data_IF_876756068844
#
_entry.id   IF_876756068844
#
_cell.length_a   1.000
_cell.length_b   1.000
_cell.length_c   1.000
_cell.angle_alpha   90.00
_cell.angle_beta   90.00
_cell.angle_gamma   90.00
#
_symmetry.space_group_name_H-M   'P 1'
#
loop_
_entity.id
_entity.type
_entity.pdbx_description
1 polymer ?
#
# COMPACT_ATOMS: atom_id res chain seq x y z
N UNK A 1 24.31 38.96 -1.41
CA UNK A 1 23.29 38.20 -0.68
C UNK A 1 23.95 36.47 -0.88
N UNK A 2 23.66 35.50 -0.74
CA UNK A 2 23.78 34.07 -0.83
C UNK A 2 22.50 33.77 -1.27
N UNK A 3 22.42 33.80 -2.66
CA UNK A 3 21.35 34.04 -3.26
C UNK A 3 20.49 32.91 -3.03
N UNK A 4 20.52 31.69 -2.60
CA UNK A 4 19.84 30.70 -2.23
C UNK A 4 20.12 29.64 -0.68
N UNK A 5 19.51 29.89 0.42
CA UNK A 5 19.37 29.19 1.57
C UNK A 5 19.40 27.63 1.73
N UNK A 6 19.06 27.11 0.37
CA UNK A 6 19.15 25.24 0.21
C UNK A 6 18.81 25.04 -1.12
N UNK A 7 19.14 23.61 -1.22
CA UNK A 7 19.35 22.72 -2.57
C UNK A 7 17.72 22.10 -2.70
N UNK A 8 17.79 21.68 -3.96
CA UNK A 8 16.80 20.76 -3.93
C UNK A 8 16.67 19.36 -3.44
N UNK A 9 18.20 19.04 -3.31
CA UNK A 9 18.25 18.15 -2.48
C UNK A 9 17.97 18.11 -0.74
N UNK A 10 17.92 19.50 0.16
CA UNK A 10 17.61 19.40 1.44
C UNK A 10 16.20 19.33 1.33
N UNK A 11 15.18 19.79 0.55
CA UNK A 11 14.00 20.08 0.48
C UNK A 11 13.18 18.97 -0.04
N UNK A 12 14.22 17.88 -0.71
CA UNK A 12 13.64 16.70 -0.77
C UNK A 12 13.97 15.50 0.04
N UNK A 13 14.76 15.88 1.04
CA UNK A 13 15.34 15.30 2.35
C UNK A 13 14.66 15.31 3.73
N UNK A 14 14.03 17.02 3.34
CA UNK A 14 12.98 17.14 4.72
C UNK A 14 12.15 16.64 4.27
N UNK A 15 11.61 16.77 2.63
CA UNK A 15 9.81 16.13 2.56
C UNK A 15 9.69 15.12 2.95
N UNK A 16 10.71 14.07 2.89
CA UNK A 16 11.00 12.61 3.14
C UNK A 16 10.73 12.16 4.53
N UNK A 17 11.37 13.23 4.98
CA UNK A 17 11.86 13.30 6.61
C UNK A 17 9.85 13.43 7.33
N UNK A 18 9.03 14.52 6.88
CA UNK A 18 7.90 14.90 6.53
C UNK A 18 7.01 13.70 6.17
N UNK A 19 6.91 13.44 5.17
CA UNK A 19 5.75 11.69 4.96
C UNK A 19 6.38 10.99 5.69
N UNK A 20 7.68 10.48 6.40
CA UNK A 20 7.71 9.33 7.26
C UNK A 20 6.92 9.48 8.61
N UNK A 21 6.95 10.46 8.97
CA UNK A 21 6.30 11.00 10.60
C UNK A 21 4.68 11.37 10.00
N UNK A 22 4.23 11.63 9.00
CA UNK A 22 2.93 12.19 8.77
C UNK A 22 2.26 10.18 8.50
N UNK A 23 2.85 9.51 8.35
CA UNK A 23 2.82 8.02 7.98
C UNK A 23 2.90 7.09 9.00
N UNK A 24 3.55 7.36 9.94
CA UNK A 24 4.41 6.77 11.19
C UNK A 24 3.41 6.33 12.31
N UNK A 25 2.59 7.03 12.66
CA UNK A 25 1.60 6.40 13.53
C UNK A 25 -0.10 6.92 13.13
N UNK A 26 -0.54 5.88 12.55
CA UNK A 26 -1.91 5.76 12.29
C UNK A 26 -2.43 4.82 13.72
N UNK A 27 -2.78 5.88 14.48
CA UNK A 27 -3.02 5.17 15.95
C UNK A 27 -4.27 4.44 15.38
N UNK A 28 -4.16 3.54 16.12
CA UNK A 28 -5.51 2.09 16.37
C UNK A 28 -7.25 2.41 16.04
N UNK A 29 -7.31 3.61 16.99
CA UNK A 29 -8.29 4.25 17.37
C UNK A 29 -9.11 5.00 16.03
N UNK A 30 -7.78 6.15 14.87
CA UNK A 30 -8.02 6.53 13.88
C UNK A 30 -8.34 6.11 12.73
N UNK A 31 -7.46 4.40 12.89
CA UNK A 31 -7.45 3.60 11.65
C UNK A 31 -9.33 2.49 11.23
N UNK A 32 -9.57 2.57 13.16
CA UNK A 32 -10.54 2.02 13.68
C UNK A 32 -12.18 2.85 12.76
N UNK A 33 -12.07 4.25 12.94
CA UNK A 33 -12.81 5.92 12.83
C UNK A 33 -12.84 5.83 11.12
N UNK A 34 -11.47 5.64 10.68
CA UNK A 34 -11.79 5.76 9.33
C UNK A 34 -12.26 4.02 8.38
N UNK A 35 -12.18 3.37 9.08
CA UNK A 35 -12.48 1.84 8.31
C UNK A 35 -14.04 1.88 9.12
N UNK A 36 -14.65 2.64 9.73
CA UNK A 36 -16.13 2.37 10.30
C UNK A 36 -17.29 2.56 9.10
N UNK A 37 -16.70 4.14 8.45
CA UNK A 37 -17.31 4.30 7.50
C UNK A 37 -17.65 4.07 6.01
N UNK A 38 -16.50 3.14 5.81
CA UNK A 38 -15.39 2.56 4.83
C UNK A 38 -16.10 1.41 3.83
N UNK A 39 -16.46 1.45 2.89
CA UNK A 39 -17.29 0.55 2.37
C UNK A 39 -16.54 -1.00 2.25
N UNK A 40 -17.10 -1.90 2.68
CA UNK A 40 -15.91 -3.14 1.93
C UNK A 40 -16.32 -3.39 1.00
N UNK A 41 -14.96 -3.54 -0.16
CA UNK A 41 -14.83 -3.41 -1.53
C UNK A 41 -15.37 -4.83 -1.95
N UNK A 42 -15.23 -5.88 -1.42
CA UNK A 42 -16.16 -7.42 -1.55
C UNK A 42 -17.53 -7.46 -1.79
N UNK A 43 -17.98 -6.22 -1.01
CA UNK A 43 -19.54 -6.59 -0.99
C UNK A 43 -20.26 -5.03 -1.39
N UNK A 44 -19.45 -4.32 -2.21
CA UNK A 44 -19.48 -2.91 -2.58
C UNK A 44 -20.49 -3.45 -3.90
N UNK A 45 -20.72 -4.37 -4.57
CA UNK A 45 -21.75 -5.14 -5.56
C UNK A 45 -22.06 -6.27 -5.26
N UNK A 46 -23.17 -6.73 -4.29
CA UNK A 46 -23.98 -7.54 -3.95
C UNK A 46 -25.15 -7.66 -5.24
N UNK A 47 -25.99 -8.71 -5.44
CA UNK A 47 -27.03 -8.69 -6.81
C UNK A 47 -28.38 -7.96 -5.78
N UNK A 48 -28.26 -7.68 -4.68
CA UNK A 48 -29.24 -6.93 -4.05
C UNK A 48 -29.31 -5.68 -3.56
N UNK A 49 -28.04 -5.42 -4.52
CA UNK A 49 -27.74 -3.64 -4.31
C UNK A 49 -27.38 -2.93 -2.84
N UNK A 50 -27.16 -3.94 -1.95
CA UNK A 50 -26.85 -3.37 -0.26
C UNK A 50 -25.42 -3.35 0.25
N UNK A 51 -24.49 -2.33 -1.16
CA UNK A 51 -22.70 -2.02 -0.60
C UNK A 51 -23.46 -1.74 1.29
N UNK A 52 -22.48 -2.63 1.95
CA UNK A 52 -21.99 -2.35 3.25
C UNK A 52 -20.82 -1.74 3.68
N UNK A 53 -21.00 -1.12 5.04
CA UNK A 53 -19.77 -0.76 5.52
C UNK A 53 -19.26 -1.37 6.18
N UNK A 54 -17.90 -1.57 6.53
CA UNK A 54 -17.51 -1.68 7.61
C UNK A 54 -18.42 -2.53 9.20
N UNK A 55 -18.55 -1.48 9.62
CA UNK A 55 -19.56 -1.13 10.50
C UNK A 55 -20.60 -2.11 10.28
N UNK A 56 -21.67 -2.11 9.63
CA UNK A 56 -22.62 -2.95 9.25
C UNK A 56 -22.53 -4.16 8.88
N UNK A 57 -21.25 -4.25 9.01
CA UNK A 57 -21.12 -5.93 8.64
C UNK A 57 -20.29 -6.56 9.43
N UNK A 58 -19.72 -6.13 10.67
CA UNK A 58 -18.46 -6.36 11.63
C UNK A 58 -19.46 -5.96 12.98
N UNK A 59 -20.07 -4.82 13.24
CA UNK A 59 -20.90 -4.44 14.73
C UNK A 59 -22.52 -5.70 14.41
N UNK A 60 -22.83 -6.40 15.44
CA UNK A 60 -23.99 -6.82 15.66
C UNK A 60 -24.20 -6.19 17.32
N UNK A 61 -26.10 -6.20 17.19
CA UNK A 61 -26.15 -6.27 18.59
C UNK A 61 -25.98 -7.62 19.27
N UNK A 62 -25.13 -6.85 20.62
CA UNK A 62 -25.18 -8.12 21.70
C UNK A 62 -26.00 -9.22 22.23
N UNK A 63 -25.55 -10.24 22.46
CA UNK A 63 -26.53 -11.08 23.40
C UNK A 63 -27.84 -11.11 24.29
N UNK A 64 -27.17 -9.49 24.77
CA UNK A 64 -28.21 -8.77 25.29
C UNK A 64 -29.61 -8.01 25.01
N UNK A 65 -29.22 -7.85 23.75
CA UNK A 65 -29.53 -6.36 22.88
C UNK A 65 -29.93 -5.49 23.18
N UNK A 66 -29.16 -5.10 24.19
CA UNK A 66 -28.87 -3.09 24.99
C UNK A 66 -27.68 -2.78 24.22
N UNK A 67 -26.61 -3.89 24.23
CA UNK A 67 -25.05 -3.03 23.56
C UNK A 67 -24.74 -3.71 22.55
N UNK A 68 -23.71 -3.17 21.70
CA UNK A 68 -23.07 -3.17 20.53
C UNK A 68 -22.09 -3.91 20.42
N UNK A 69 -21.67 -5.45 19.75
CA UNK A 69 -20.78 -6.28 19.94
C UNK A 69 -19.69 -5.93 18.99
N UNK A 70 -18.57 -5.01 19.01
CA UNK A 70 -17.57 -4.91 18.09
C UNK A 70 -16.20 -6.02 18.45
N UNK A 71 -16.23 -7.48 18.85
CA UNK A 71 -15.49 -7.66 18.84
C UNK A 71 -14.70 -8.38 17.28
N UNK A 72 -15.76 -8.75 16.28
CA UNK A 72 -15.52 -8.66 15.12
C UNK A 72 -14.70 -7.75 13.95
N UNK A 73 -15.17 -7.09 14.58
CA UNK A 73 -14.92 -4.98 13.67
C UNK A 73 -13.35 -5.25 14.41
N UNK A 74 -13.33 -5.42 15.87
CA UNK A 74 -12.12 -5.06 16.45
C UNK A 74 -10.70 -6.43 16.07
N UNK A 75 -11.00 -7.18 15.58
CA UNK A 75 -10.42 -7.99 14.24
C UNK A 75 -9.95 -7.79 13.50
N UNK A 76 -10.84 -7.51 13.08
CA UNK A 76 -10.90 -6.94 11.47
C UNK A 76 -9.50 -5.84 11.32
N UNK A 77 -10.13 -4.83 12.21
CA UNK A 77 -9.03 -3.67 12.64
C UNK A 77 -7.85 -3.99 12.72
N UNK A 78 -7.37 -5.09 14.07
CA UNK A 78 -6.14 -5.35 14.28
C UNK A 78 -5.70 -5.77 13.20
N UNK A 79 -5.89 -6.70 11.77
CA UNK A 79 -5.76 -7.14 10.86
C UNK A 79 -5.12 -6.47 9.79
N UNK A 80 -5.80 -5.06 9.41
CA UNK A 80 -5.41 -3.95 8.68
C UNK A 80 -4.33 -3.33 9.59
N UNK A 81 -4.54 -2.84 11.02
CA UNK A 81 -3.41 -2.41 11.74
C UNK A 81 -1.73 -3.31 11.71
N UNK A 82 -2.03 -4.22 11.24
CA UNK A 82 -0.64 -5.46 11.08
C UNK A 82 0.35 -4.92 10.21
N UNK A 83 -0.53 -4.93 8.91
CA UNK A 83 0.24 -4.67 7.54
C UNK A 83 0.36 -3.46 7.23
N UNK A 84 0.47 -2.50 7.98
CA UNK A 84 0.83 -0.79 8.32
C UNK A 84 1.88 -1.04 8.75
N UNK A 85 1.83 -1.44 10.18
CA UNK A 85 2.78 -1.39 11.19
C UNK A 85 3.75 -2.12 10.39
N UNK A 86 4.04 -3.11 9.90
CA UNK A 86 4.68 -3.77 9.03
C UNK A 86 5.50 -3.45 7.48
N UNK A 87 4.90 -2.06 7.36
CA UNK A 87 4.93 -1.43 6.00
C UNK A 87 6.72 -1.31 6.07
N UNK A 88 7.22 -1.35 5.14
CA UNK A 88 8.58 -0.31 4.55
C UNK A 88 8.50 1.26 4.18
N UNK A 89 9.14 1.89 5.21
CA UNK A 89 9.59 3.35 4.99
C UNK A 89 9.72 3.42 3.90
N UNK A 90 8.82 3.92 2.98
CA UNK A 90 9.24 4.06 1.38
C UNK A 90 9.27 6.07 0.83
N UNK A 91 8.92 6.32 2.17
CA UNK A 91 9.20 8.12 2.00
C UNK A 91 9.71 9.02 1.26
N UNK A 92 11.26 8.43 1.45
CA UNK A 92 12.06 8.97 0.34
C UNK A 92 11.52 8.79 -1.27
N UNK A 93 11.24 7.55 -1.28
CA UNK A 93 11.06 7.01 -3.00
C UNK A 93 10.06 8.07 -3.00
N UNK A 94 8.55 7.60 -2.41
CA UNK A 94 7.12 8.18 -2.84
C UNK A 94 7.78 10.01 -3.38
N UNK A 95 8.47 10.44 -2.39
CA UNK A 95 9.26 12.04 -2.55
C UNK A 95 9.92 12.05 -3.91
N UNK A 96 10.97 10.97 -3.86
CA UNK A 96 11.48 11.08 -5.15
C UNK A 96 10.56 10.99 -6.46
N UNK A 97 9.88 9.84 -6.42
CA UNK A 97 8.77 9.80 -7.73
C UNK A 97 8.06 10.92 -7.99
N UNK A 98 7.52 11.50 -6.88
CA UNK A 98 6.12 12.23 -7.15
C UNK A 98 7.31 13.80 -7.89
N UNK A 99 8.65 14.19 -7.17
CA UNK A 99 9.46 14.97 -7.54
C UNK A 99 9.80 14.90 -9.13
N UNK A 100 9.88 13.40 -10.00
CA UNK A 100 10.32 13.20 -11.11
C UNK A 100 8.97 13.26 -12.06
N UNK A 101 7.54 13.37 -11.57
CA UNK A 101 6.60 13.25 -12.25
C UNK A 101 6.20 11.95 -12.52
N UNK A 102 6.87 11.26 -11.85
CA UNK A 102 6.40 9.05 -11.95
C UNK A 102 5.38 9.14 -11.72
N UNK A 103 4.56 8.10 -12.45
CA UNK A 103 3.34 6.97 -11.74
C UNK A 103 3.93 5.85 -11.04
N UNK A 104 3.62 5.34 -10.03
CA UNK A 104 3.40 4.01 -9.77
C UNK A 104 2.87 2.89 -11.13
N UNK A 105 3.06 1.81 -11.59
CA UNK A 105 2.62 1.59 -12.56
C UNK A 105 2.27 -0.17 -11.26
N UNK A 106 1.62 -1.05 -12.02
CA UNK A 106 0.88 -2.29 -11.20
C UNK A 106 1.99 -3.38 -11.67
N UNK A 107 2.90 -3.41 -12.77
CA UNK A 107 3.79 -4.26 -12.86
C UNK A 107 4.61 -4.76 -11.50
N UNK A 108 4.64 -5.81 -11.72
CA UNK A 108 6.08 -6.37 -10.71
C UNK A 108 6.80 -7.65 -11.49
N UNK A 109 8.54 -7.77 -11.03
CA UNK A 109 8.99 -8.93 -11.41
C UNK A 109 9.33 -8.82 -10.19
N UNK A 110 9.20 -10.86 -9.80
CA UNK A 110 9.91 -11.49 -8.90
C UNK A 110 11.03 -12.35 -8.70
N UNK A 111 12.10 -12.18 -7.74
CA UNK A 111 13.18 -12.96 -8.56
C UNK A 111 13.75 -13.96 -7.23
N UNK A 112 13.48 -15.04 -7.48
CA UNK A 112 14.15 -15.91 -6.20
C UNK A 112 13.09 -16.24 -5.22
N UNK A 113 13.01 -17.24 -4.64
CA UNK A 113 12.01 -17.12 -2.97
C UNK A 113 12.98 -17.86 -2.06
N UNK A 114 12.84 -17.20 -1.04
CA UNK A 114 13.67 -17.19 0.52
C UNK A 114 12.87 -18.39 0.90
N UNK A 115 13.68 -19.74 0.68
CA UNK A 115 13.91 -20.73 1.72
C UNK A 115 13.41 -22.05 1.13
N UNK A 116 13.39 -23.28 1.52
CA UNK A 116 13.32 -24.67 1.19
C UNK A 116 11.58 -24.58 1.02
N UNK A 117 11.32 -25.57 -0.35
CA UNK A 117 9.56 -25.00 -0.57
C UNK A 117 9.00 -25.37 0.42
N UNK A 118 8.90 -25.41 1.84
CA UNK A 118 8.13 -26.33 2.65
C UNK A 118 6.97 -25.23 3.17
N UNK A 119 6.82 -23.78 3.93
CA UNK A 119 6.33 -23.13 4.58
C UNK A 119 5.80 -21.73 3.50
N UNK A 120 6.64 -21.35 2.54
CA UNK A 120 6.16 -20.82 1.66
C UNK A 120 6.62 -20.44 0.14
N UNK A 121 6.53 -20.92 -0.76
CA UNK A 121 7.02 -20.16 -1.64
C UNK A 121 6.72 -19.32 -2.78
N UNK A 122 6.16 -18.50 -1.66
CA UNK A 122 5.41 -17.40 -2.53
C UNK A 122 6.34 -16.05 -1.62
N UNK A 123 7.04 -16.39 -0.73
CA UNK A 123 7.86 -14.84 -0.44
C UNK A 123 9.20 -14.53 -1.54
N UNK A 124 8.98 -13.72 -2.71
CA UNK A 124 10.04 -13.40 -3.36
C UNK A 124 11.56 -12.99 -2.48
N UNK A 125 12.40 -13.23 -2.82
CA UNK A 125 13.91 -13.10 -2.32
C UNK A 125 13.86 -11.16 -2.82
N UNK A 126 13.71 -10.87 -4.50
CA UNK A 126 13.79 -9.90 -4.70
C UNK A 126 12.76 -9.17 -5.14
N UNK A 127 11.59 -8.38 -5.20
CA UNK A 127 10.47 -7.65 -5.61
C UNK A 127 10.82 -6.27 -6.52
N UNK A 128 10.55 -6.06 -7.77
CA UNK A 128 10.87 -5.18 -8.22
C UNK A 128 9.32 -4.33 -8.85
N UNK A 129 9.11 -3.15 -8.22
CA UNK A 129 8.09 -2.23 -8.77
C UNK A 129 8.54 -1.13 -9.62
N UNK A 130 7.80 -1.26 -10.55
CA UNK A 130 7.95 0.09 -11.57
C UNK A 130 6.96 1.34 -11.53
N UNK A 131 7.80 2.50 -11.95
CA UNK A 131 7.18 3.71 -12.28
C UNK A 131 7.39 4.64 -13.60
N UNK A 132 6.46 5.03 -14.29
CA UNK A 132 6.58 5.56 -15.36
C UNK A 132 6.16 7.29 -15.54
N UNK A 133 6.51 7.69 -16.28
CA UNK A 133 6.38 8.98 -16.98
C UNK A 133 5.10 9.10 -17.44
N UNK A 134 3.79 9.65 -17.44
CA UNK A 134 2.27 9.90 -17.34
C UNK A 134 2.43 9.57 -19.41
N UNK A 135 3.37 10.30 -20.12
CA UNK A 135 4.24 10.08 -21.67
C UNK A 135 3.72 8.47 -21.55
N UNK A 136 4.31 7.46 -21.37
CA UNK A 136 4.95 6.29 -21.53
C UNK A 136 3.36 5.94 -21.76
N UNK A 137 2.69 5.56 -22.69
CA UNK A 137 1.36 4.58 -23.12
C UNK A 137 2.01 3.36 -22.45
N UNK A 138 0.58 2.43 -22.50
CA UNK A 138 0.44 1.49 -21.42
C UNK A 138 1.48 0.31 -22.69
N UNK A 139 1.25 0.14 -23.71
CA UNK A 139 1.54 -0.32 -24.70
C UNK A 139 3.65 -0.20 -24.51
N UNK A 140 4.10 0.80 -24.26
CA UNK A 140 5.39 0.96 -23.91
C UNK A 140 5.88 0.35 -22.43
N UNK A 141 5.15 0.94 -21.70
CA UNK A 141 5.19 0.07 -20.56
C UNK A 141 5.33 -1.32 -19.97
N UNK A 142 4.36 -2.11 -20.53
CA UNK A 142 4.34 -3.32 -20.86
C UNK A 142 5.39 -3.79 -21.63
N UNK A 143 5.66 -3.59 -22.87
CA UNK A 143 6.93 -3.61 -23.79
C UNK A 143 7.96 -3.79 -23.19
N UNK A 144 8.15 -2.68 -22.16
CA UNK A 144 10.03 -2.12 -21.41
C UNK A 144 9.53 -3.52 -20.18
N UNK A 145 8.45 -3.46 -19.75
CA UNK A 145 8.70 -4.85 -18.67
C UNK A 145 8.88 -6.07 -18.79
N UNK A 146 8.48 -6.80 -20.07
CA UNK A 146 8.72 -7.60 -21.16
C UNK A 146 9.84 -7.84 -21.23
N UNK A 147 10.66 -7.28 -22.08
CA UNK A 147 11.85 -7.10 -22.44
C UNK A 147 12.95 -6.84 -21.58
N UNK A 148 12.98 -6.06 -20.15
CA UNK A 148 13.36 -6.29 -18.84
C UNK A 148 13.23 -7.86 -18.54
N UNK A 149 12.12 -8.46 -18.16
CA UNK A 149 11.85 -9.71 -17.47
C UNK A 149 13.17 -11.19 -18.64
N UNK A 150 13.10 -11.02 -19.75
CA UNK A 150 13.69 -11.82 -20.41
C UNK A 150 15.10 -11.32 -20.38
N UNK A 151 15.66 -10.13 -20.29
CA UNK A 151 16.81 -9.93 -20.17
C UNK A 151 17.33 -10.66 -18.27
N UNK A 152 16.68 -10.49 -17.23
CA UNK A 152 17.19 -10.67 -15.96
C UNK A 152 16.65 -11.88 -16.07
N UNK A 153 15.52 -12.76 -16.57
CA UNK A 153 16.18 -13.89 -16.93
C UNK A 153 17.10 -15.03 -17.66
N UNK A 154 17.62 -14.63 -18.78
CA UNK A 154 18.66 -14.35 -19.24
C UNK A 154 20.31 -14.92 -18.53
N UNK A 155 20.20 -14.21 -17.27
CA UNK A 155 21.46 -13.77 -16.51
C UNK A 155 21.34 -14.44 -15.59
N UNK A 156 19.87 -15.12 -14.58
CA UNK A 156 19.80 -15.58 -13.65
C UNK A 156 19.96 -17.25 -14.05
#
# INVERSE_FOLDING_TARGET
MSDRPYTDADLRAEAARQHATLTDDPDFMGVGEQMEDAWVPSVETTEDGSARTWKDLLVTPDETGDDEDYTAFDEARRKILAPIEGAADVSEWAVNLGADGLEPAGHTIQLGAKGPAVEDTDQPFVRLHFAFHPDATAAERDRFVMELSKVVLRNL
#
